data_IF_241535981659
#
_entry.id   IF_241535981659
#
_cell.length_a   1.000
_cell.length_b   1.000
_cell.length_c   1.000
_cell.angle_alpha   90.00
_cell.angle_beta   90.00
_cell.angle_gamma   90.00
#
_symmetry.space_group_name_H-M   'P 1'
#
loop_
_entity.id
_entity.type
_entity.pdbx_description
1 polymer ?
#
# COMPACT_ATOMS: atom_id res chain seq x y z
N UNK A 1 -10.69 9.46 4.93
CA UNK A 1 -9.42 9.29 4.78
C UNK A 1 -8.87 7.99 4.83
N UNK A 2 -7.60 7.77 3.50
CA UNK A 2 -7.07 6.73 3.15
C UNK A 2 -7.21 5.64 4.07
N UNK A 3 -7.77 4.76 3.76
CA UNK A 3 -8.20 3.17 4.71
C UNK A 3 -6.62 2.14 4.56
N UNK A 4 -6.11 2.61 4.95
CA UNK A 4 -4.84 1.25 5.23
C UNK A 4 -5.05 0.26 4.46
N UNK A 5 -4.19 -0.31 3.62
CA UNK A 5 -4.73 -1.82 3.22
C UNK A 5 -4.30 -3.03 4.45
N UNK A 6 -3.22 -2.64 4.82
CA UNK A 6 -2.87 -3.62 6.49
C UNK A 6 -4.17 -3.99 7.40
N UNK A 7 -4.96 -2.49 7.20
CA UNK A 7 -6.05 -2.79 8.37
C UNK A 7 -7.15 -4.00 7.55
N UNK A 8 -7.69 -3.88 6.53
CA UNK A 8 -8.28 -5.06 5.66
C UNK A 8 -7.55 -6.61 5.85
N UNK A 9 -6.18 -6.31 5.26
CA UNK A 9 -5.31 -7.35 5.42
C UNK A 9 -5.23 -8.10 6.87
N UNK A 10 -5.47 -7.57 8.13
CA UNK A 10 -5.42 -7.92 9.44
C UNK A 10 -6.68 -8.59 9.86
N UNK A 11 -7.93 -7.74 8.96
CA UNK A 11 -9.06 -8.42 9.69
C UNK A 11 -9.49 -9.35 8.87
N UNK A 12 -8.55 -9.98 7.64
CA UNK A 12 -8.88 -11.32 6.91
C UNK A 12 -8.53 -12.62 7.80
N UNK A 13 -7.07 -11.72 8.16
CA UNK A 13 -6.51 -13.19 9.83
C UNK A 13 -7.42 -13.03 10.43
N UNK A 14 -7.77 -12.27 11.18
CA UNK A 14 -8.45 -12.19 12.30
C UNK A 14 -9.80 -13.09 11.99
N UNK A 15 -10.76 -12.78 11.01
CA UNK A 15 -11.37 -13.58 10.58
C UNK A 15 -11.54 -15.32 10.28
N UNK A 16 -10.19 -15.50 9.70
CA UNK A 16 -10.12 -16.82 9.49
C UNK A 16 -9.95 -17.47 10.53
N UNK A 17 -8.99 -16.79 11.57
CA UNK A 17 -8.75 -17.15 13.03
C UNK A 17 -9.90 -17.45 13.73
N UNK A 18 -11.10 -16.54 13.63
CA UNK A 18 -12.74 -16.87 14.18
C UNK A 18 -13.31 -18.29 13.57
N UNK A 19 -13.27 -18.25 12.04
CA UNK A 19 -14.19 -19.13 11.65
C UNK A 19 -13.23 -20.45 12.01
N UNK A 20 -11.73 -20.86 11.58
CA UNK A 20 -11.11 -21.70 12.46
C UNK A 20 -11.48 -22.14 13.96
N UNK A 21 -11.28 -21.14 14.69
CA UNK A 21 -11.84 -20.99 16.20
C UNK A 21 -13.42 -21.72 16.53
N UNK A 22 -14.22 -21.50 15.40
CA UNK A 22 -15.61 -21.76 15.54
C UNK A 22 -15.99 -22.94 14.46
N UNK A 23 -14.97 -23.89 13.87
CA UNK A 23 -14.61 -24.94 13.51
C UNK A 23 -16.04 -24.61 11.60
N UNK A 24 -15.90 -23.41 11.48
CA UNK A 24 -16.49 -22.83 10.19
C UNK A 24 -15.47 -23.44 9.01
N UNK A 25 -14.11 -23.52 9.55
CA UNK A 25 -13.21 -23.35 8.18
C UNK A 25 -12.04 -24.45 8.80
N UNK A 26 -11.55 -25.02 7.75
CA UNK A 26 -10.55 -26.22 8.24
C UNK A 26 -8.93 -25.50 8.52
N UNK A 27 -8.52 -25.36 9.37
CA UNK A 27 -7.41 -24.76 9.58
C UNK A 27 -6.25 -25.23 8.13
N UNK A 28 -6.49 -26.26 7.68
CA UNK A 28 -5.73 -26.65 6.75
C UNK A 28 -5.99 -25.42 5.45
N UNK A 29 -7.42 -24.42 5.36
CA UNK A 29 -7.74 -23.80 4.20
C UNK A 29 -7.45 -22.38 4.91
N UNK A 30 -7.24 -22.30 5.91
CA UNK A 30 -6.79 -20.85 6.30
C UNK A 30 -5.33 -20.33 6.51
N UNK A 31 -5.45 -19.82 5.06
CA UNK A 31 -4.31 -19.17 4.52
C UNK A 31 -3.70 -17.34 4.68
N UNK A 32 -4.44 -16.98 4.93
CA UNK A 32 -4.57 -15.51 5.23
C UNK A 32 -3.41 -14.69 6.40
N UNK A 33 -3.45 -15.55 7.30
CA UNK A 33 -1.92 -15.74 8.45
C UNK A 33 -0.76 -15.87 7.78
N UNK A 34 -0.12 -16.74 6.86
CA UNK A 34 0.93 -17.22 5.33
C UNK A 34 0.82 -15.94 4.44
N UNK A 35 -0.73 -15.29 3.63
CA UNK A 35 -0.39 -14.62 3.41
C UNK A 35 -0.02 -13.10 3.87
N UNK A 36 -0.39 -12.69 5.28
CA UNK A 36 -0.37 -11.55 6.12
C UNK A 36 0.39 -11.99 6.71
N UNK A 37 1.87 -12.01 7.01
CA UNK A 37 2.22 -12.31 7.93
C UNK A 37 3.12 -11.09 8.92
N UNK A 38 2.90 -11.18 9.92
CA UNK A 38 2.92 -9.92 11.20
C UNK A 38 3.97 -8.92 10.44
N UNK A 39 5.26 -9.87 10.22
CA UNK A 39 6.30 -8.73 9.79
C UNK A 39 5.88 -8.03 8.35
N UNK A 40 5.24 -8.79 7.57
CA UNK A 40 5.01 -8.29 6.26
C UNK A 40 4.20 -6.60 6.51
N UNK A 41 2.70 -7.01 7.51
CA UNK A 41 2.48 -5.94 7.52
C UNK A 41 2.78 -4.81 8.41
N UNK A 42 3.57 -5.30 9.21
CA UNK A 42 4.26 -4.11 10.14
C UNK A 42 5.48 -3.01 8.96
N UNK A 43 6.04 -3.72 8.34
CA UNK A 43 6.73 -3.41 7.13
C UNK A 43 6.19 -2.56 6.39
N UNK A 44 4.79 -3.06 5.92
CA UNK A 44 4.00 -1.73 4.86
C UNK A 44 3.68 -1.01 5.55
N UNK A 45 3.10 -1.14 6.83
CA UNK A 45 2.59 -0.02 7.84
C UNK A 45 3.59 1.39 7.98
N UNK A 46 5.21 1.08 7.99
CA UNK A 46 5.83 1.66 8.35
C UNK A 46 6.13 2.46 7.24
N UNK A 47 5.96 2.01 6.03
CA UNK A 47 6.01 2.52 4.66
C UNK A 47 5.06 3.63 4.22
N UNK A 48 3.96 3.25 4.75
CA UNK A 48 2.50 3.82 4.46
C UNK A 48 2.63 5.05 5.75
N UNK A 49 3.28 4.76 7.06
CA UNK A 49 3.04 5.79 7.75
C UNK A 49 4.01 7.65 7.46
N UNK A 50 5.35 6.58 6.76
CA UNK A 50 6.08 7.65 6.22
C UNK A 50 5.78 8.19 4.97
N UNK A 51 5.12 7.72 4.34
CA UNK A 51 4.53 8.45 2.98
C UNK A 51 3.61 9.80 3.57
N UNK A 52 2.38 9.14 4.64
CA UNK A 52 1.58 10.01 5.18
C UNK A 52 2.35 11.04 5.78
N UNK A 53 3.07 10.93 6.00
CA UNK A 53 4.19 11.78 7.12
C UNK A 53 4.85 12.64 6.19
N UNK A 54 5.63 12.23 5.20
CA UNK A 54 5.93 12.63 4.16
C UNK A 54 4.82 14.21 3.06
N UNK A 55 3.68 13.44 2.57
CA UNK A 55 2.66 14.50 2.14
C UNK A 55 2.20 15.41 3.13
N UNK A 56 1.95 15.42 4.72
CA UNK A 56 1.68 16.03 5.44
C UNK A 56 2.43 17.46 5.78
N UNK A 57 3.81 17.15 5.54
CA UNK A 57 5.37 18.14 5.35
C UNK A 57 4.90 19.12 4.46
N UNK A 58 4.35 18.64 3.32
CA UNK A 58 4.44 19.22 1.89
C UNK A 58 4.04 20.64 1.97
N UNK A 59 3.79 21.59 1.78
CA UNK A 59 3.21 23.04 1.59
C UNK A 59 3.41 23.77 0.45
N UNK A 60 2.56 23.79 -0.28
CA UNK A 60 2.23 23.91 -1.71
C UNK A 60 3.55 23.30 -2.58
N UNK A 61 3.46 21.72 -2.63
CA UNK A 61 4.61 21.38 -3.16
C UNK A 61 4.57 21.45 -4.89
N UNK A 62 5.51 21.22 -5.12
CA UNK A 62 5.89 20.77 -7.15
C UNK A 62 5.57 19.56 -6.80
N UNK A 63 4.96 19.25 -8.13
CA UNK A 63 5.10 18.17 -8.85
C UNK A 63 6.37 17.19 -8.57
N UNK A 64 7.52 17.56 -8.67
CA UNK A 64 8.87 16.75 -8.21
C UNK A 64 9.03 16.13 -6.53
N UNK A 65 8.16 17.28 -6.17
CA UNK A 65 8.34 16.83 -4.29
C UNK A 65 7.27 15.69 -4.30
N UNK A 66 6.02 16.16 -4.94
CA UNK A 66 5.20 14.75 -4.64
C UNK A 66 5.39 13.43 -5.45
N UNK A 67 6.26 13.15 -6.31
CA UNK A 67 6.39 12.31 -7.41
C UNK A 67 7.75 11.79 -6.77
N UNK A 68 8.65 12.51 -5.63
CA UNK A 68 9.74 12.43 -4.96
C UNK A 68 8.91 11.11 -3.71
N UNK A 69 7.96 12.39 -3.21
CA UNK A 69 7.40 10.93 -1.83
C UNK A 69 6.78 9.63 -2.37
N UNK A 70 5.99 9.53 -3.89
CA UNK A 70 5.67 8.18 -4.37
C UNK A 70 6.66 7.58 -4.48
N UNK A 71 8.17 7.96 -5.11
CA UNK A 71 9.09 6.81 -5.64
C UNK A 71 9.68 6.84 -4.07
N UNK A 72 9.86 7.12 -2.74
CA UNK A 72 10.52 6.97 -1.93
C UNK A 72 9.35 5.76 -1.16
N UNK A 73 8.23 5.62 -1.49
CA UNK A 73 6.95 4.61 -1.05
C UNK A 73 6.97 3.70 -1.71
N UNK A 74 7.12 3.40 -2.75
CA UNK A 74 7.14 2.51 -4.11
C UNK A 74 8.45 1.56 -4.04
N UNK A 75 9.36 2.23 -3.77
CA UNK A 75 10.86 1.71 -3.05
C UNK A 75 11.15 0.92 -2.14
N UNK A 76 10.37 1.42 -1.12
CA UNK A 76 10.48 1.27 0.03
C UNK A 76 9.48 -0.13 -0.06
N UNK A 77 8.14 -0.20 -0.47
CA UNK A 77 7.58 -1.21 -0.98
C UNK A 77 8.11 -2.69 -1.60
N UNK A 78 8.99 -2.17 -2.60
CA UNK A 78 9.33 -3.17 -3.17
C UNK A 78 10.41 -3.87 -2.14
N UNK A 79 11.32 -3.30 -1.38
CA UNK A 79 11.87 -3.66 -0.32
C UNK A 79 11.25 -4.32 0.48
N UNK A 80 10.31 -4.16 1.07
CA UNK A 80 9.40 -4.87 2.07
C UNK A 80 8.95 -6.14 0.94
N UNK A 81 8.67 -6.63 -0.39
CA UNK A 81 8.43 -7.39 -0.84
C UNK A 81 9.74 -8.15 -1.58
N UNK A 82 10.90 -7.95 -1.31
CA UNK A 82 11.85 -8.70 -1.48
C UNK A 82 12.01 -9.06 -0.16
N UNK A 83 11.97 -8.80 0.84
CA UNK A 83 12.51 -9.13 2.46
C UNK A 83 11.44 -10.39 2.92
N UNK A 84 10.20 -10.80 1.77
CA UNK A 84 9.32 -11.87 1.79
C UNK A 84 9.13 -12.55 0.30
N UNK A 85 10.19 -12.66 0.06
CA UNK A 85 10.82 -13.77 -1.34
C UNK A 85 9.83 -13.17 -2.52
N UNK A 86 9.86 -11.77 -2.89
CA UNK A 86 9.06 -11.33 -4.22
C UNK A 86 7.72 -11.47 -4.05
N UNK A 87 6.88 -11.86 -3.24
CA UNK A 87 5.65 -12.86 -3.14
C UNK A 87 4.99 -11.92 -1.96
N UNK A 88 4.99 -10.91 -1.28
CA UNK A 88 4.33 -10.49 -0.15
C UNK A 88 3.26 -9.88 -1.27
N UNK A 89 3.21 -9.30 -1.97
CA UNK A 89 2.11 -8.53 -2.63
C UNK A 89 1.31 -9.50 -3.69
N UNK A 90 0.04 -9.68 -4.38
CA UNK A 90 -0.54 -10.51 -5.13
C UNK A 90 -0.83 -9.30 -5.98
N UNK A 91 -1.79 -9.78 -7.19
CA UNK A 91 -2.68 -8.38 -7.83
C UNK A 91 -3.38 -7.73 -6.80
N UNK A 92 -4.19 -8.17 -5.57
CA UNK A 92 -5.41 -7.42 -5.13
C UNK A 92 -4.19 -6.43 -4.47
N UNK A 93 -3.28 -7.13 -3.30
CA UNK A 93 -2.36 -6.03 -2.37
C UNK A 93 -2.01 -5.08 -3.35
N UNK A 94 -1.45 -5.22 -4.20
CA UNK A 94 -0.90 -3.87 -5.57
C UNK A 94 -1.93 -3.57 -5.65
N UNK A 95 -3.09 -3.39 -5.88
CA UNK A 95 -4.37 -2.56 -6.27
C UNK A 95 -4.63 -1.59 -4.70
N UNK A 96 -4.49 -2.36 -3.85
CA UNK A 96 -5.03 -1.89 -2.31
C UNK A 96 -3.88 -0.10 -2.07
N UNK A 97 -2.76 -0.82 -2.32
CA UNK A 97 -2.06 0.04 -1.92
C UNK A 97 -1.76 0.78 -3.15
N UNK A 98 -1.59 0.77 -4.16
CA UNK A 98 -1.91 2.02 -5.34
C UNK A 98 -2.60 2.92 -5.35
N UNK A 99 -3.73 2.35 -4.43
CA UNK A 99 -5.04 2.94 -4.18
C UNK A 99 -4.80 3.77 -3.00
N UNK A 100 -4.32 3.76 -1.78
CA UNK A 100 -3.57 3.72 -1.02
C UNK A 100 -3.41 5.25 -1.09
N UNK A 101 -2.59 4.82 -2.12
CA UNK A 101 -1.08 6.25 -2.25
C UNK A 101 -1.87 7.26 -3.08
N UNK A 102 -2.70 6.95 -4.16
CA UNK A 102 -3.38 7.97 -4.96
C UNK A 102 -4.48 8.53 -3.96
N UNK A 103 -4.88 7.88 -2.64
CA UNK A 103 -6.06 9.08 -2.17
C UNK A 103 -5.50 9.73 -1.21
N UNK A 104 -4.28 9.14 -0.83
CA UNK A 104 -3.66 10.00 0.68
C UNK A 104 -2.86 10.70 -0.44
N UNK A 105 -2.82 11.38 -1.68
CA UNK A 105 -2.69 12.56 -2.25
C UNK A 105 -3.61 13.43 -2.03
N UNK A 106 -4.63 12.46 -2.66
CA UNK A 106 -6.02 13.70 -2.72
C UNK A 106 -6.22 14.00 -1.39
N UNK A 107 -6.14 13.60 -0.43
CA UNK A 107 -6.50 14.05 1.01
C UNK A 107 -5.22 15.15 1.33
N UNK A 108 -4.43 15.01 0.87
CA UNK A 108 -3.28 16.37 0.47
C UNK A 108 -3.71 17.46 0.09
N UNK A 109 -4.95 17.28 -0.68
CA UNK A 109 -5.32 18.17 -1.08
C UNK A 109 -4.89 18.58 -2.47
N UNK A 110 -3.81 17.62 -3.18
CA UNK A 110 -3.34 17.44 -4.23
C UNK A 110 -4.60 17.21 -5.26
N UNK A 111 -4.42 17.67 -6.15
CA UNK A 111 -5.20 17.17 -7.42
C UNK A 111 -4.39 16.17 -8.36
N UNK A 112 -4.41 14.86 -8.10
CA UNK A 112 -3.50 14.08 -8.67
C UNK A 112 -3.99 13.49 -10.01
N UNK A 113 -5.08 13.68 -10.47
CA UNK A 113 -5.27 13.67 -12.06
C UNK A 113 -4.67 14.98 -12.74
N UNK A 114 -4.77 16.41 -11.92
CA UNK A 114 -3.83 17.42 -12.92
C UNK A 114 -2.77 16.93 -12.76
N UNK A 115 -2.04 16.63 -11.55
CA UNK A 115 -0.81 16.13 -11.57
C UNK A 115 -0.50 15.34 -12.58
N UNK A 116 -0.97 14.07 -12.62
CA UNK A 116 -0.50 13.02 -13.86
C UNK A 116 -0.59 12.90 -15.01
N UNK A 117 -1.62 14.22 -15.48
CA UNK A 117 -2.04 14.75 -16.90
C UNK A 117 -0.42 15.57 -16.81
N UNK A 118 -0.33 16.46 -16.56
CA UNK A 118 1.06 17.17 -16.28
C UNK A 118 2.61 16.60 -17.03
N UNK A 119 2.42 15.23 -16.67
CA UNK A 119 3.56 14.55 -16.77
C UNK A 119 3.20 13.24 -17.87
N UNK A 120 1.97 13.36 -19.06
CA UNK A 120 1.38 12.84 -19.51
C UNK A 120 1.57 11.04 -19.29
N UNK A 121 0.42 10.63 -17.60
CA UNK A 121 0.12 9.98 -17.30
C UNK A 121 -1.18 10.02 -16.85
N UNK A 122 -2.29 8.91 -16.33
CA UNK A 122 -3.15 9.01 -15.90
C UNK A 122 -2.77 8.63 -14.06
N UNK A 123 -3.65 9.10 -13.20
CA UNK A 123 -3.64 9.20 -11.74
C UNK A 123 -3.23 7.44 -11.46
N UNK A 124 -3.28 6.37 -12.43
CA UNK A 124 -3.37 5.19 -11.59
C UNK A 124 -1.37 4.64 -12.31
N UNK A 125 -0.89 5.34 -13.06
CA UNK A 125 0.31 5.52 -13.90
C UNK A 125 1.44 6.15 -12.79
N UNK A 126 0.27 6.46 -11.67
CA UNK A 126 2.14 7.53 -11.31
C UNK A 126 3.03 6.65 -10.33
N UNK A 127 2.45 5.77 -9.66
CA UNK A 127 3.63 4.42 -9.04
C UNK A 127 4.42 3.80 -10.37
N UNK A 128 3.80 3.48 -12.03
CA UNK A 128 4.28 2.58 -12.11
C UNK A 128 6.13 2.66 -12.90
N UNK A 129 6.54 4.01 -12.62
CA UNK A 129 7.86 3.83 -13.20
C UNK A 129 8.82 3.19 -11.92
N UNK A 130 8.30 3.18 -10.81
CA UNK A 130 9.32 2.27 -9.99
C UNK A 130 8.83 0.80 -9.57
N UNK A 131 7.44 0.20 -9.52
CA UNK A 131 6.89 -0.84 -9.07
C UNK A 131 7.64 -2.26 -9.73
N UNK A 132 8.77 -2.90 -8.85
CA UNK A 132 9.17 -4.13 -9.29
C UNK A 132 8.66 -5.14 -8.73
N UNK A 133 7.44 -4.75 -7.64
CA UNK A 133 6.69 -5.90 -6.81
C UNK A 133 5.31 -6.57 -7.74
#
# INVERSE_FOLDING_TARGET
MAVRPTTHWRENVAEEARLVASGELDPADAYAAELFPESMLLGTDEVLSRFEADLAALSAPSDEEVFAAVERAVLALNQVNEQHGEAAYETGEREHLCAFIEESIVEAGIDVDALAARHGLTRHEITDKWREW
#
